data_IF_763816581151
#
_entry.id   IF_763816581151
#
_cell.length_a   1.000
_cell.length_b   1.000
_cell.length_c   1.000
_cell.angle_alpha   90.00
_cell.angle_beta   90.00
_cell.angle_gamma   90.00
#
_symmetry.space_group_name_H-M   'P 1'
#
loop_
_entity.id
_entity.type
_entity.pdbx_description
1 polymer ?
#
# COMPACT_ATOMS: atom_id res chain seq x y z
N UNK A 1 -2.64 0.82 22.15
CA UNK A 1 -2.28 2.12 20.79
C UNK A 1 -2.63 1.61 19.92
N UNK A 2 -3.09 2.19 18.59
CA UNK A 2 -4.00 1.70 17.31
C UNK A 2 -2.65 2.09 16.09
N UNK A 3 -2.29 0.73 15.69
CA UNK A 3 -1.22 1.00 14.44
C UNK A 3 -1.85 0.69 13.61
N UNK A 4 -1.73 1.11 12.46
CA UNK A 4 -1.84 1.29 10.89
C UNK A 4 -0.73 1.90 9.71
N UNK A 5 -0.93 1.10 8.56
CA UNK A 5 0.50 1.43 7.60
C UNK A 5 -0.72 1.43 6.06
N UNK A 6 -0.06 2.31 5.43
CA UNK A 6 0.12 2.73 3.93
C UNK A 6 0.02 1.64 3.04
N UNK A 7 -1.04 1.36 1.93
CA UNK A 7 -1.00 0.34 0.98
C UNK A 7 0.19 0.79 -0.03
N UNK A 8 1.31 0.23 -0.36
CA UNK A 8 2.41 0.80 -1.71
C UNK A 8 0.89 1.32 -2.17
N UNK A 9 1.64 2.22 -3.47
CA UNK A 9 0.92 3.06 -4.96
C UNK A 9 1.49 2.73 -5.88
N UNK A 10 2.94 2.36 -6.01
CA UNK A 10 3.86 2.30 -6.72
C UNK A 10 4.78 1.38 -6.50
N UNK A 11 5.37 0.82 -7.89
CA UNK A 11 6.72 0.10 -8.24
C UNK A 11 5.57 -1.72 -8.06
N UNK A 12 6.57 -2.72 -7.43
CA UNK A 12 6.23 -4.22 -7.65
C UNK A 12 5.15 -3.96 -6.54
N UNK A 13 5.28 -3.64 -5.14
CA UNK A 13 4.45 -3.50 -4.13
C UNK A 13 2.65 -3.05 -4.16
N UNK A 14 2.81 -2.60 -5.45
CA UNK A 14 1.59 -1.94 -5.80
C UNK A 14 0.62 -2.76 -7.10
N UNK A 15 1.13 -3.68 -7.79
CA UNK A 15 0.56 -4.73 -8.30
C UNK A 15 -0.48 -5.67 -7.69
N UNK A 16 -1.72 -5.90 -8.10
CA UNK A 16 -2.68 -6.41 -7.86
C UNK A 16 -2.77 -7.50 -6.42
N UNK A 17 -1.78 -8.37 -6.74
CA UNK A 17 -1.18 -9.62 -6.03
C UNK A 17 -0.79 -8.88 -5.19
N UNK A 18 0.23 -8.73 -5.29
CA UNK A 18 1.26 -8.10 -4.19
C UNK A 18 0.15 -6.77 -3.47
N UNK A 19 -0.53 -6.72 -3.68
CA UNK A 19 -1.65 -5.63 -2.77
C UNK A 19 -2.37 -6.73 -1.76
N UNK A 20 -2.75 -7.53 -2.20
CA UNK A 20 -3.65 -8.71 -1.59
C UNK A 20 -3.32 -9.40 -0.66
N UNK A 21 -1.88 -9.74 -0.75
CA UNK A 21 -0.48 -10.00 0.06
C UNK A 21 -0.49 -9.45 1.16
N UNK A 22 -0.14 -8.04 1.01
CA UNK A 22 0.33 -7.01 2.06
C UNK A 22 -0.84 -7.14 2.51
N UNK A 23 -2.10 -7.22 1.97
CA UNK A 23 -3.63 -6.78 2.84
C UNK A 23 -3.64 -7.78 4.30
N UNK A 24 -3.78 -8.94 3.49
CA UNK A 24 -4.24 -10.47 4.10
C UNK A 24 -2.80 -10.34 5.47
N UNK A 25 -1.81 -10.01 4.91
CA UNK A 25 -0.27 -9.96 6.14
C UNK A 25 -0.40 -8.86 6.92
N UNK A 26 -0.81 -7.85 6.86
CA UNK A 26 -1.57 -6.70 7.58
C UNK A 26 -2.89 -6.93 8.45
N UNK A 27 -3.80 -7.67 8.07
CA UNK A 27 -4.51 -8.47 8.87
C UNK A 27 -4.27 -9.31 9.71
N UNK A 28 -3.38 -10.27 9.40
CA UNK A 28 -2.93 -11.61 10.41
C UNK A 28 -1.82 -10.73 11.38
N UNK A 29 -1.20 -10.20 10.93
CA UNK A 29 -0.37 -9.37 11.95
C UNK A 29 -0.92 -8.45 13.26
N UNK A 30 -2.30 -8.06 12.88
CA UNK A 30 -3.24 -7.30 13.69
C UNK A 30 -3.06 -5.92 13.68
N UNK A 31 -2.50 -5.12 12.52
CA UNK A 31 -2.70 -3.46 12.50
C UNK A 31 -4.26 -3.11 12.26
N UNK A 32 -4.62 -2.00 13.06
CA UNK A 32 -5.85 -1.64 12.80
C UNK A 32 -6.67 -1.23 11.58
N UNK A 33 -5.68 -0.75 11.18
CA UNK A 33 -5.87 -0.37 9.68
C UNK A 33 -4.89 -0.04 8.34
N UNK A 34 -5.45 -0.06 7.29
CA UNK A 34 -4.57 -0.21 6.13
C UNK A 34 -4.75 0.96 5.15
N UNK A 35 -4.33 2.40 4.78
CA UNK A 35 -4.47 3.34 4.19
C UNK A 35 -4.28 3.47 2.83
N UNK A 36 -5.38 2.96 1.57
CA UNK A 36 -4.68 3.45 0.35
C UNK A 36 -5.43 4.80 -0.24
N UNK A 37 -4.20 5.48 -0.76
CA UNK A 37 -4.24 6.96 -1.80
C UNK A 37 -5.40 6.53 -2.88
N UNK A 38 -6.52 7.06 -2.67
CA UNK A 38 -7.19 7.06 -3.83
C UNK A 38 -6.72 7.93 -4.50
N UNK A 39 -5.76 7.70 -5.72
CA UNK A 39 -5.33 8.51 -6.83
C UNK A 39 -6.07 8.73 -8.52
N UNK A 40 -6.61 9.49 -8.76
CA UNK A 40 -7.15 9.31 -10.30
C UNK A 40 -5.96 9.58 -11.29
N UNK A 41 -4.72 10.12 -11.05
CA UNK A 41 -3.61 10.23 -11.78
C UNK A 41 -2.20 10.00 -10.71
N UNK A 42 -1.65 9.47 -10.98
CA UNK A 42 -0.19 9.30 -10.65
C UNK A 42 0.78 8.98 -11.53
N UNK A 43 2.15 9.84 -11.52
CA UNK A 43 3.21 9.49 -12.20
C UNK A 43 4.03 8.10 -11.87
N UNK A 44 3.92 7.66 -13.33
CA UNK A 44 4.26 6.47 -13.80
C UNK A 44 6.07 6.47 -13.64
N UNK A 45 6.41 7.46 -13.35
CA UNK A 45 8.15 7.96 -13.65
C UNK A 45 8.56 8.88 -12.47
N UNK A 46 8.98 9.02 -11.06
CA UNK A 46 9.90 9.99 -10.60
C UNK A 46 11.25 9.83 -10.59
N UNK A 47 11.62 11.08 -11.04
CA UNK A 47 13.01 11.11 -11.27
C UNK A 47 13.52 11.97 -9.93
N UNK A 48 13.71 11.86 -8.49
CA UNK A 48 14.40 11.94 -7.84
C UNK A 48 15.86 12.44 -7.63
N UNK A 49 16.13 13.75 -7.28
CA UNK A 49 17.76 14.10 -7.85
C UNK A 49 18.27 14.23 -6.26
#
# INVERSE_FOLDING_TARGET
MKYGFYLPNSGAGAEPDALVDIAKLGDRLGFYCMVMPDHILQPNQINST
#
